data_IF_178365344543
#
_entry.id   IF_178365344543
#
_cell.length_a   1.000
_cell.length_b   1.000
_cell.length_c   1.000
_cell.angle_alpha   90.00
_cell.angle_beta   90.00
_cell.angle_gamma   90.00
#
_symmetry.space_group_name_H-M   'P 1'
#
loop_
_entity.id
_entity.type
_entity.pdbx_description
1 polymer ?
#
# COMPACT_ATOMS: atom_id res chain seq x y z
N UNK A 1 8.48 -10.44 15.82
CA UNK A 1 8.95 -11.05 13.85
C UNK A 1 10.03 -9.84 13.81
N UNK A 2 10.46 -9.79 12.61
CA UNK A 2 11.38 -8.52 12.22
C UNK A 2 10.98 -8.86 10.59
N UNK A 3 10.49 -7.36 10.23
CA UNK A 3 9.72 -6.38 9.66
C UNK A 3 10.80 -6.33 8.03
N UNK A 4 10.61 -5.95 7.45
CA UNK A 4 11.37 -5.38 6.45
C UNK A 4 10.03 -4.70 5.39
N UNK A 5 10.17 -3.30 5.45
CA UNK A 5 9.08 -2.21 4.68
C UNK A 5 9.47 -1.49 3.86
N UNK A 6 8.89 -1.61 2.63
CA UNK A 6 8.80 -0.48 1.20
C UNK A 6 7.94 0.53 1.79
N UNK A 7 8.58 2.25 2.09
CA UNK A 7 7.57 2.98 2.11
C UNK A 7 7.14 3.45 3.60
N UNK A 8 7.92 2.97 4.29
CA UNK A 8 7.63 3.09 6.09
C UNK A 8 7.22 4.69 6.23
N UNK A 9 7.97 4.90 5.69
CA UNK A 9 8.16 6.96 6.09
C UNK A 9 7.15 7.67 5.31
N UNK A 10 6.35 7.17 4.71
CA UNK A 10 4.83 7.24 3.99
C UNK A 10 3.98 7.56 4.77
N UNK A 11 2.97 8.15 4.75
CA UNK A 11 1.41 8.08 5.53
C UNK A 11 0.90 7.18 6.33
N UNK A 12 0.70 6.28 5.62
CA UNK A 12 0.50 4.76 5.65
C UNK A 12 1.63 4.10 6.73
N UNK A 13 2.68 4.01 6.12
CA UNK A 13 3.59 3.44 6.43
C UNK A 13 4.39 3.56 7.71
N UNK A 14 4.31 4.71 7.94
CA UNK A 14 4.36 5.29 9.02
C UNK A 14 3.90 5.27 9.97
N UNK A 15 2.36 4.90 9.87
CA UNK A 15 1.43 4.55 10.81
C UNK A 15 1.55 2.94 11.22
N UNK A 16 1.18 1.99 10.48
CA UNK A 16 1.59 1.26 10.55
C UNK A 16 2.86 0.83 11.32
N UNK A 17 4.01 1.39 11.06
CA UNK A 17 5.51 0.63 12.04
C UNK A 17 5.59 1.77 13.05
N UNK A 18 4.37 2.51 13.40
CA UNK A 18 4.31 2.88 15.23
C UNK A 18 3.64 1.70 15.50
N UNK A 19 2.70 1.03 14.96
CA UNK A 19 1.53 0.14 15.79
C UNK A 19 2.24 -1.62 15.88
N UNK A 20 3.31 -1.82 14.33
CA UNK A 20 4.01 -2.89 14.99
C UNK A 20 5.42 -2.79 15.98
N UNK A 21 5.66 -1.36 16.01
CA UNK A 21 6.72 -1.56 17.05
C UNK A 21 6.17 -1.39 18.42
N UNK A 22 4.73 -0.89 18.43
CA UNK A 22 4.05 -0.83 20.06
C UNK A 22 3.89 -2.56 19.84
N UNK A 23 3.62 -3.55 19.40
CA UNK A 23 3.33 -5.06 19.35
C UNK A 23 4.82 -5.79 19.55
N UNK A 24 5.95 -5.25 19.65
CA UNK A 24 7.20 -5.77 19.92
C UNK A 24 7.74 -6.13 18.73
N UNK A 25 7.41 -5.80 17.78
CA UNK A 25 8.00 -6.35 16.37
C UNK A 25 9.10 -4.75 15.96
N UNK A 26 10.28 -5.70 15.47
CA UNK A 26 11.36 -4.91 14.83
C UNK A 26 11.09 -4.43 13.08
N UNK A 27 11.15 -2.83 13.32
CA UNK A 27 11.02 -2.66 12.02
C UNK A 27 11.99 -2.16 10.61
N UNK A 28 12.54 -2.40 9.50
CA UNK A 28 13.29 -2.00 9.05
C UNK A 28 12.85 -1.33 7.56
N UNK A 29 13.09 0.05 7.53
CA UNK A 29 12.50 0.67 6.29
C UNK A 29 13.43 1.25 5.32
N UNK A 30 12.99 0.63 3.77
CA UNK A 30 13.80 2.02 2.69
C UNK A 30 13.40 2.84 2.92
N UNK A 31 13.92 4.09 2.55
CA UNK A 31 13.44 5.29 2.25
C UNK A 31 14.17 6.23 1.40
N UNK A 32 13.43 6.95 0.79
CA UNK A 32 13.85 8.21 -0.13
C UNK A 32 14.60 9.09 0.65
N UNK A 33 15.75 10.04 0.85
CA UNK A 33 15.81 11.09 1.05
C UNK A 33 15.33 12.25 -0.16
N UNK A 34 14.97 13.32 0.71
CA UNK A 34 15.01 13.52 2.32
C UNK A 34 13.52 13.05 3.11
N UNK A 35 13.79 12.96 4.18
CA UNK A 35 12.65 12.00 5.17
C UNK A 35 11.70 13.63 5.09
N UNK A 36 10.12 13.14 5.11
CA UNK A 36 9.43 14.07 4.96
C UNK A 36 9.39 14.94 6.47
N UNK A 37 9.50 16.36 6.27
CA UNK A 37 9.62 17.16 7.54
C UNK A 37 8.56 17.18 8.32
N UNK A 38 8.80 17.03 9.33
CA UNK A 38 7.57 16.72 10.55
C UNK A 38 6.56 15.42 10.74
N UNK A 39 6.98 14.70 9.82
CA UNK A 39 6.68 13.02 9.61
C UNK A 39 6.82 12.47 11.12
N UNK A 40 5.81 12.05 11.49
CA UNK A 40 5.99 10.87 13.12
C UNK A 40 6.38 9.61 12.99
N UNK A 41 8.14 10.03 12.71
CA UNK A 41 8.60 8.43 12.18
C UNK A 41 8.75 7.72 13.78
N UNK A 42 8.78 6.94 13.82
CA UNK A 42 8.91 6.17 14.91
C UNK A 42 10.64 6.37 15.30
N UNK A 43 11.03 6.70 16.61
CA UNK A 43 12.51 6.49 16.44
C UNK A 43 13.28 5.27 16.38
N UNK A 44 11.93 4.33 17.01
CA UNK A 44 12.53 2.56 16.47
C UNK A 44 13.02 2.31 15.57
N UNK A 45 11.78 2.59 14.45
CA UNK A 45 12.38 2.39 12.89
C UNK A 45 13.50 2.22 12.25
N UNK A 46 14.02 1.58 12.23
CA UNK A 46 15.49 1.63 11.34
C UNK A 46 15.39 2.03 9.94
N UNK A 47 16.02 2.72 9.33
CA UNK A 47 15.59 3.53 7.83
C UNK A 47 17.13 3.35 7.09
N UNK A 48 17.23 2.78 6.64
CA UNK A 48 18.10 2.75 5.36
C UNK A 48 18.04 3.54 4.19
N UNK A 49 18.59 4.48 4.06
CA UNK A 49 18.54 5.56 3.13
C UNK A 49 18.99 5.04 1.22
N UNK A 50 17.94 5.25 0.29
CA UNK A 50 18.26 4.69 -0.90
C UNK A 50 16.97 4.19 -1.87
N UNK A 51 17.56 4.49 -2.47
CA UNK A 51 16.55 4.00 -4.09
C UNK A 51 16.14 2.45 -4.44
N UNK A 52 15.27 1.50 -3.72
CA UNK A 52 15.38 0.20 -4.16
C UNK A 52 15.40 -0.35 -5.18
N UNK A 53 14.93 -0.12 -5.99
CA UNK A 53 15.70 0.14 -7.39
C UNK A 53 16.39 0.31 -7.94
N UNK A 54 17.13 0.88 -7.29
CA UNK A 54 18.73 0.97 -8.00
C UNK A 54 19.76 -0.05 -7.80
N UNK A 55 19.22 -0.41 -6.24
CA UNK A 55 20.00 -1.74 -5.70
C UNK A 55 20.51 -2.57 -6.88
N UNK A 56 21.41 -3.47 -6.42
CA UNK A 56 21.40 -4.81 -7.05
C UNK A 56 20.24 -5.86 -6.57
N UNK A 57 20.39 -7.03 -7.23
CA UNK A 57 19.57 -7.92 -6.46
C UNK A 57 20.52 -8.56 -5.19
N UNK A 58 21.77 -8.73 -5.32
CA UNK A 58 22.39 -9.31 -4.19
C UNK A 58 22.22 -8.15 -2.86
N UNK A 59 22.39 -6.87 -2.83
CA UNK A 59 21.96 -5.86 -1.97
C UNK A 59 20.69 -6.23 -1.43
N UNK A 60 19.78 -6.46 -2.69
CA UNK A 60 18.19 -6.72 -2.07
C UNK A 60 18.28 -7.80 -1.20
N UNK A 61 18.83 -8.89 -1.97
CA UNK A 61 18.41 -10.50 -1.08
C UNK A 61 19.08 -10.33 0.36
N UNK A 62 20.44 -9.17 0.59
CA UNK A 62 20.97 -9.47 2.03
C UNK A 62 20.31 -8.61 2.87
N UNK A 63 19.41 -7.59 2.19
CA UNK A 63 18.67 -6.72 3.02
C UNK A 63 17.23 -7.43 3.94
N UNK A 64 17.00 -8.48 2.86
CA UNK A 64 15.78 -9.17 3.09
C UNK A 64 16.38 -10.41 4.31
N UNK A 65 17.50 -10.72 4.18
CA UNK A 65 17.24 -12.17 5.03
C UNK A 65 17.19 -11.94 6.46
N UNK A 66 16.72 -12.86 7.20
CA UNK A 66 16.62 -12.55 8.98
C UNK A 66 15.02 -11.99 9.12
N UNK A 67 14.35 -11.28 8.06
CA UNK A 67 13.45 -11.36 7.94
C UNK A 67 12.05 -11.80 8.19
N UNK A 68 11.19 -11.44 9.03
CA UNK A 68 9.73 -12.89 8.76
C UNK A 68 8.91 -12.31 7.81
N UNK A 69 8.88 -10.87 7.76
CA UNK A 69 7.90 -10.09 7.00
C UNK A 69 8.06 -8.72 6.02
N UNK A 70 7.73 -9.20 5.01
CA UNK A 70 7.53 -8.16 3.88
C UNK A 70 6.64 -7.18 3.91
N UNK A 71 6.66 -6.00 3.99
CA UNK A 71 5.81 -5.21 3.40
C UNK A 71 5.78 -4.16 2.63
N UNK A 72 4.97 -3.91 1.51
CA UNK A 72 4.97 -3.31 0.21
C UNK A 72 3.95 -2.22 0.46
N UNK A 73 4.40 -0.95 1.23
CA UNK A 73 3.38 0.06 1.83
C UNK A 73 4.01 1.42 0.38
N UNK A 74 4.70 1.17 -0.50
CA UNK A 74 4.70 2.20 -1.52
C UNK A 74 3.62 2.05 -2.85
N UNK A 75 4.30 3.01 -3.85
CA UNK A 75 3.50 3.11 -5.23
C UNK A 75 3.06 4.67 -5.44
N UNK A 76 1.88 4.32 -6.02
CA UNK A 76 1.48 5.40 -6.68
C UNK A 76 0.11 5.57 -6.97
N UNK A 77 -0.82 6.34 -6.67
CA UNK A 77 -2.17 6.43 -6.92
C UNK A 77 -2.84 7.50 -7.97
N UNK A 78 -3.93 7.19 -8.08
CA UNK A 78 -4.68 8.08 -9.14
C UNK A 78 -4.23 9.57 -9.34
N UNK A 79 -4.00 10.05 -8.10
CA UNK A 79 -3.86 11.85 -7.86
C UNK A 79 -2.50 11.90 -8.50
N UNK A 80 -1.83 11.34 -8.97
CA UNK A 80 -0.46 11.60 -9.25
C UNK A 80 -0.74 11.54 -11.01
N UNK A 81 -0.40 12.94 -11.37
CA UNK A 81 -0.14 12.88 -12.92
C UNK A 81 1.14 12.85 -13.75
N UNK A 82 0.72 11.71 -14.53
CA UNK A 82 1.81 11.13 -15.16
C UNK A 82 1.39 11.54 -16.33
N UNK A 83 2.37 11.86 -17.00
CA UNK A 83 2.45 11.94 -19.13
C UNK A 83 2.06 10.45 -19.32
N UNK A 84 1.13 10.87 -20.83
CA UNK A 84 0.98 9.47 -21.15
C UNK A 84 1.79 8.82 -22.24
N UNK A 85 2.17 7.33 -22.10
CA UNK A 85 1.04 6.13 -21.38
C UNK A 85 1.03 6.31 -20.06
N UNK A 86 0.08 6.70 -19.68
CA UNK A 86 0.30 6.28 -17.48
C UNK A 86 -0.10 4.48 -16.80
N UNK A 87 -0.50 4.00 -17.90
CA UNK A 87 -0.04 2.65 -17.67
C UNK A 87 1.46 2.13 -16.98
N UNK A 88 2.44 2.96 -17.82
CA UNK A 88 3.30 2.56 -17.73
C UNK A 88 4.12 3.06 -16.47
N UNK A 89 3.67 4.18 -15.88
CA UNK A 89 4.12 4.37 -14.62
C UNK A 89 3.71 3.24 -13.51
N UNK A 90 2.18 2.93 -13.85
CA UNK A 90 1.27 2.29 -12.78
C UNK A 90 2.31 0.94 -12.85
N UNK A 91 2.21 0.59 -13.60
CA UNK A 91 3.40 -0.74 -13.91
C UNK A 91 4.14 -0.53 -13.06
N UNK A 92 5.17 0.51 -13.20
CA UNK A 92 7.07 1.06 -12.91
C UNK A 92 6.55 1.07 -11.27
N UNK A 93 5.88 1.94 -10.85
CA UNK A 93 5.55 1.77 -9.60
C UNK A 93 5.25 0.88 -8.67
N UNK A 94 4.00 0.04 -9.01
CA UNK A 94 2.79 -0.52 -8.32
C UNK A 94 3.44 -2.03 -8.70
N UNK A 95 3.44 -2.54 -9.83
CA UNK A 95 3.52 -3.98 -10.09
C UNK A 95 5.11 -4.69 -10.40
N UNK A 96 6.10 -3.50 -10.71
CA UNK A 96 7.53 -4.26 -11.42
C UNK A 96 8.41 -4.28 -9.64
N UNK A 97 8.05 -3.53 -8.75
CA UNK A 97 8.89 -3.93 -7.41
C UNK A 97 8.19 -4.91 -7.11
N UNK A 98 7.23 -5.40 -7.09
CA UNK A 98 6.58 -6.71 -6.40
C UNK A 98 7.24 -7.90 -6.90
N UNK A 99 7.05 -7.94 -8.97
CA UNK A 99 7.20 -8.53 -9.42
C UNK A 99 8.99 -9.06 -9.20
N UNK A 100 9.61 -8.26 -8.71
CA UNK A 100 10.74 -8.31 -8.14
C UNK A 100 11.35 -8.85 -6.92
N UNK A 101 10.22 -7.88 -6.29
CA UNK A 101 11.09 -8.17 -4.31
C UNK A 101 9.95 -9.61 -4.02
N UNK A 102 9.02 -10.23 -4.12
CA UNK A 102 8.23 -11.11 -3.63
C UNK A 102 9.06 -12.22 -4.15
N UNK A 103 9.73 -12.74 -4.97
CA UNK A 103 10.64 -14.04 -5.55
C UNK A 103 12.03 -13.46 -4.33
N UNK A 104 12.61 -12.76 -4.14
CA UNK A 104 13.56 -12.67 -3.56
C UNK A 104 13.42 -12.53 -1.63
N UNK A 105 12.05 -12.24 -1.52
CA UNK A 105 11.31 -12.46 -0.05
C UNK A 105 11.14 -13.98 -0.14
N UNK A 106 11.06 -14.87 -0.82
CA UNK A 106 11.21 -16.06 -0.76
C UNK A 106 12.44 -16.76 -0.88
N UNK A 107 13.36 -16.16 -1.62
CA UNK A 107 14.63 -16.72 -1.76
C UNK A 107 15.16 -16.47 -0.41
N UNK A 108 14.71 -15.25 0.47
CA UNK A 108 15.30 -15.28 1.90
C UNK A 108 14.96 -15.45 3.24
N UNK A 109 13.81 -16.66 2.87
CA UNK A 109 13.20 -17.42 3.88
C UNK A 109 11.93 -16.35 5.00
N UNK A 110 11.60 -15.15 3.60
CA UNK A 110 10.54 -14.33 4.48
C UNK A 110 9.33 -15.49 4.18
N UNK A 111 8.33 -15.55 5.20
CA UNK A 111 6.87 -16.25 5.42
C UNK A 111 5.73 -15.58 4.65
N UNK A 112 5.59 -14.15 5.03
CA UNK A 112 4.35 -13.45 5.09
C UNK A 112 5.09 -12.02 4.00
N UNK A 113 4.18 -11.38 3.41
CA UNK A 113 4.22 -10.41 2.66
C UNK A 113 2.85 -9.83 2.74
N UNK A 114 2.74 -8.41 3.15
CA UNK A 114 1.75 -7.32 3.43
C UNK A 114 1.79 -6.69 2.08
N UNK A 115 0.63 -6.56 1.23
CA UNK A 115 0.90 -5.50 0.49
C UNK A 115 0.06 -4.96 0.33
N UNK A 116 0.04 -3.04 -0.01
CA UNK A 116 -1.16 -2.19 0.33
C UNK A 116 -1.82 -2.23 -1.28
N UNK A 117 -2.90 -2.63 -1.38
CA UNK A 117 -4.10 -2.88 -2.67
C UNK A 117 -4.82 -1.95 -2.02
N UNK A 118 -5.64 -2.08 -3.40
CA UNK A 118 -6.81 -1.14 -3.61
C UNK A 118 -8.01 -1.80 -3.96
N UNK A 119 -9.48 -1.11 -2.97
CA UNK A 119 -10.80 -1.81 -3.40
C UNK A 119 -10.93 -1.80 -4.95
N UNK A 120 -10.46 -0.72 -5.75
CA UNK A 120 -11.19 -0.79 -7.03
C UNK A 120 -11.02 -2.08 -7.59
N UNK A 121 -9.56 -2.83 -6.88
CA UNK A 121 -9.65 -4.19 -7.61
C UNK A 121 -10.84 -5.18 -7.18
N UNK A 122 -11.13 -4.92 -6.03
CA UNK A 122 -12.13 -5.85 -5.22
C UNK A 122 -13.48 -5.45 -5.92
N UNK A 123 -13.89 -3.85 -6.62
CA UNK A 123 -15.03 -3.38 -7.75
C UNK A 123 -14.78 -3.84 -8.81
N UNK A 124 -13.78 -4.38 -9.20
CA UNK A 124 -13.41 -4.87 -10.81
C UNK A 124 -13.74 -6.18 -10.90
N UNK A 125 -13.85 -6.64 -9.40
CA UNK A 125 -13.75 -8.29 -9.68
C UNK A 125 -15.63 -8.77 -9.22
N UNK A 126 -15.70 -7.86 -8.32
CA UNK A 126 -17.69 -7.78 -7.92
C UNK A 126 -18.96 -7.26 -8.68
N UNK A 127 -17.81 -6.74 -10.02
CA UNK A 127 -18.79 -5.84 -10.64
C UNK A 127 -18.03 -6.09 -12.18
N UNK A 128 -18.02 -6.76 -12.99
CA UNK A 128 -17.05 -7.29 -14.20
C UNK A 128 -18.04 -6.66 -15.15
N UNK A 129 -19.64 -6.77 -15.37
CA UNK A 129 -19.92 -6.02 -16.14
C UNK A 129 -19.83 -4.63 -16.57
N UNK A 130 -19.19 -4.04 -15.36
CA UNK A 130 -19.30 -2.71 -15.04
C UNK A 130 -17.95 -2.03 -16.43
N UNK A 131 -17.11 -3.07 -16.29
CA UNK A 131 -15.60 -3.16 -16.83
C UNK A 131 -14.62 -2.07 -16.37
N UNK A 132 -14.66 -1.55 -15.23
CA UNK A 132 -14.23 -0.64 -14.73
C UNK A 132 -12.64 -0.97 -14.91
N UNK A 133 -12.00 -1.85 -15.10
CA UNK A 133 -10.31 -1.82 -15.65
C UNK A 133 -10.22 -1.50 -17.12
N UNK A 134 -11.71 -1.42 -17.70
CA UNK A 134 -11.15 -0.83 -19.62
C UNK A 134 -11.74 0.24 -19.84
N UNK A 135 -11.87 0.96 -18.62
CA UNK A 135 -12.51 2.40 -18.48
C UNK A 135 -11.56 2.95 -17.88
N UNK A 136 -10.52 2.80 -17.26
CA UNK A 136 -9.86 3.26 -15.99
C UNK A 136 -8.37 2.52 -16.01
N UNK A 137 -7.28 3.08 -16.31
CA UNK A 137 -6.18 2.36 -15.92
C UNK A 137 -5.19 2.25 -14.41
N UNK A 138 -5.83 2.96 -14.00
CA UNK A 138 -5.62 2.74 -12.66
C UNK A 138 -6.01 1.35 -11.98
N UNK A 139 -7.47 1.33 -12.28
CA UNK A 139 -8.12 -0.02 -11.79
C UNK A 139 -7.95 -1.57 -12.70
N UNK A 140 -6.82 -1.03 -13.64
CA UNK A 140 -6.55 -2.28 -14.25
C UNK A 140 -4.83 -2.55 -13.48
N UNK A 141 -4.47 -1.64 -13.20
CA UNK A 141 -3.32 -1.38 -12.39
C UNK A 141 -3.14 -2.52 -11.07
N UNK A 142 -3.99 -1.73 -10.38
CA UNK A 142 -4.61 -2.80 -9.14
C UNK A 142 -4.77 -3.74 -9.11
N UNK A 143 -5.71 -3.94 -10.21
CA UNK A 143 -5.97 -5.75 -10.55
C UNK A 143 -5.02 -6.20 -11.09
N UNK A 144 -4.14 -5.53 -11.56
CA UNK A 144 -2.87 -6.76 -12.19
C UNK A 144 -1.91 -6.84 -11.06
N UNK A 145 -1.86 -5.60 -10.03
CA UNK A 145 -1.04 -6.18 -8.91
C UNK A 145 -1.54 -6.98 -7.77
N UNK A 146 -2.69 -7.58 -7.43
CA UNK A 146 -3.32 -8.58 -6.86
C UNK A 146 -3.37 -9.64 -7.92
N UNK A 147 -3.45 -9.93 -8.70
CA UNK A 147 -3.23 -11.19 -9.64
C UNK A 147 -1.36 -11.70 -9.60
N UNK A 148 -0.89 -10.39 -10.12
CA UNK A 148 0.84 -10.34 -9.32
C UNK A 148 0.99 -11.57 -8.02
N UNK A 149 0.54 -10.81 -7.39
CA UNK A 149 1.00 -11.21 -6.00
C UNK A 149 0.33 -12.51 -5.21
N UNK A 150 -0.83 -12.52 -6.04
CA UNK A 150 -1.55 -14.41 -5.89
C UNK A 150 -0.68 -15.60 -6.85
N UNK A 151 -0.16 -15.12 -7.60
CA UNK A 151 0.82 -16.20 -8.28
C UNK A 151 1.93 -16.66 -7.69
N UNK A 152 2.69 -15.61 -6.45
CA UNK A 152 3.90 -16.23 -5.62
C UNK A 152 3.16 -16.74 -4.32
N UNK A 153 1.58 -16.95 -3.94
CA UNK A 153 1.86 -17.61 -2.95
C UNK A 153 1.80 -19.07 -3.48
N UNK A 154 1.97 -19.90 -1.73
CA UNK A 154 1.85 -21.18 -2.15
C UNK A 154 2.15 -21.74 -0.96
N UNK A 155 2.35 -22.97 -0.37
CA UNK A 155 2.18 -23.26 1.09
C UNK A 155 3.25 -22.70 2.31
N UNK A 156 4.27 -22.39 1.80
CA UNK A 156 5.76 -21.99 2.41
C UNK A 156 5.26 -20.27 2.67
N UNK A 157 4.76 -19.68 1.72
CA UNK A 157 5.12 -18.18 1.48
C UNK A 157 3.51 -17.53 1.20
N UNK A 158 3.23 -17.21 1.90
CA UNK A 158 1.59 -15.96 2.16
C UNK A 158 1.71 -14.66 1.42
N UNK A 159 1.08 -14.26 0.64
CA UNK A 159 0.98 -12.73 -0.09
C UNK A 159 -0.26 -12.08 0.31
N UNK A 160 -0.42 -11.04 1.40
CA UNK A 160 -2.04 -10.53 1.66
C UNK A 160 -1.96 -9.52 0.73
N UNK A 161 -3.10 -8.94 0.22
CA UNK A 161 -2.79 -7.97 -0.47
C UNK A 161 -4.37 -6.95 0.30
N UNK A 162 -3.95 -6.11 0.58
CA UNK A 162 -5.10 -5.49 1.44
C UNK A 162 -5.71 -4.24 0.49
N UNK A 163 -7.07 -4.57 0.36
CA UNK A 163 -8.27 -3.68 -0.84
C UNK A 163 -8.21 -2.74 0.19
N UNK A 164 -7.23 -1.72 0.51
CA UNK A 164 -7.74 -0.24 0.97
C UNK A 164 -8.91 0.67 0.21
N UNK A 165 -9.87 0.82 1.02
CA UNK A 165 -10.78 2.15 0.34
C UNK A 165 -9.93 3.45 0.66
N UNK A 166 -11.14 4.97 0.81
CA UNK A 166 -10.66 5.81 1.12
C UNK A 166 -9.98 5.90 2.37
N UNK A 167 -8.80 6.54 2.69
CA UNK A 167 -7.80 7.02 3.66
C UNK A 167 -8.48 7.85 4.33
N UNK A 168 -8.46 8.50 5.53
CA UNK A 168 -8.38 9.71 6.37
C UNK A 168 -7.67 9.73 7.41
N UNK A 169 -6.73 10.80 7.11
CA UNK A 169 -4.85 10.99 7.60
C UNK A 169 -4.74 11.75 7.05
N UNK A 170 -4.00 12.32 8.28
CA UNK A 170 -2.31 13.72 7.61
C UNK A 170 -1.50 13.18 8.22
N UNK A 171 -0.55 13.66 7.17
CA UNK A 171 0.89 13.54 7.63
C UNK A 171 1.88 15.52 6.88
N UNK A 172 2.34 16.06 8.00
CA UNK A 172 3.14 17.05 7.83
C UNK A 172 3.72 16.66 5.98
N UNK A 173 3.47 18.10 5.06
CA UNK A 173 4.22 18.03 4.06
C UNK A 173 3.15 17.13 2.72
N UNK A 174 2.31 17.17 3.56
CA UNK A 174 1.14 16.08 2.34
C UNK A 174 -0.43 16.38 2.57
N UNK A 175 -0.70 16.96 1.19
CA UNK A 175 -2.03 17.22 0.79
C UNK A 175 -3.02 16.22 1.30
N UNK A 176 -3.79 16.20 2.33
CA UNK A 176 -4.53 15.19 2.91
C UNK A 176 -5.83 14.77 1.31
N UNK A 177 -6.09 13.93 0.97
CA UNK A 177 -7.04 13.55 0.12
C UNK A 177 -8.14 13.94 0.23
N UNK A 178 -8.81 14.03 1.48
CA UNK A 178 -10.14 14.23 1.79
C UNK A 178 -10.34 16.11 1.68
N UNK A 179 -9.15 16.79 1.77
CA UNK A 179 -9.35 18.89 1.10
C UNK A 179 -10.37 18.39 -0.15
N UNK A 180 -9.97 17.65 -1.23
CA UNK A 180 -10.24 17.63 -2.77
C UNK A 180 -11.88 18.17 -2.13
N UNK A 181 -12.13 17.01 -1.35
CA UNK A 181 -14.18 16.92 -1.00
C UNK A 181 -14.78 18.23 -0.39
N UNK A 182 -13.60 18.93 0.58
CA UNK A 182 -13.71 19.94 1.19
C UNK A 182 -13.93 21.15 0.03
N UNK A 183 -13.15 21.10 -1.05
CA UNK A 183 -13.03 22.25 -1.92
C UNK A 183 -13.79 22.25 -3.25
N UNK A 184 -14.35 20.87 -2.96
CA UNK A 184 -15.94 20.38 -3.73
C UNK A 184 -16.88 21.52 -2.93
N UNK A 185 -17.13 20.97 -2.06
CA UNK A 185 -17.98 21.81 -1.14
C UNK A 185 -18.51 22.79 -1.10
N UNK A 186 -17.30 23.72 -1.04
CA UNK A 186 -16.63 25.21 -0.58
C UNK A 186 -17.16 26.24 -1.96
N UNK A 187 -16.52 25.05 -3.21
CA UNK A 187 -16.93 25.50 -4.27
C UNK A 187 -19.01 25.56 -4.63
N UNK A 188 -19.53 24.92 -4.24
CA UNK A 188 -20.83 24.75 -4.28
C UNK A 188 -21.28 25.88 -3.06
N UNK A 189 -21.02 27.00 -2.11
CA UNK A 189 -21.33 27.36 -1.54
C UNK A 189 -22.32 28.78 -2.33
N UNK A 190 -21.13 28.60 -3.88
CA UNK A 190 -21.57 30.12 -4.79
C UNK A 190 -22.58 29.57 -5.61
N UNK A 191 -23.44 28.31 -5.62
CA UNK A 191 -24.23 27.93 -6.13
C UNK A 191 -25.94 28.53 -5.43
N UNK A 192 -27.13 28.61 -6.13
CA UNK A 192 -28.08 28.49 -5.02
C UNK A 192 -29.06 27.24 -4.60
N UNK A 193 -28.50 26.30 -4.81
CA UNK A 193 -28.68 24.69 -4.32
C UNK A 193 -27.30 23.86 -3.88
N UNK A 194 -27.52 23.15 -3.45
CA UNK A 194 -26.37 22.32 -3.55
C UNK A 194 -26.75 20.61 -3.58
N UNK A 195 -26.04 20.46 -5.06
CA UNK A 195 -25.97 19.26 -5.84
C UNK A 195 -24.77 17.96 -4.74
N UNK A 196 -25.55 17.30 -4.51
CA UNK A 196 -25.06 15.73 -3.80
C UNK A 196 -25.22 14.91 -4.80
N UNK A 197 -24.49 13.90 -5.26
CA UNK A 197 -24.53 12.78 -6.12
C UNK A 197 -24.96 11.62 -4.83
N UNK A 198 -26.08 11.04 -5.51
CA UNK A 198 -26.33 9.39 -4.89
C UNK A 198 -25.23 9.03 -4.52
N UNK A 199 -24.86 8.16 -3.10
CA UNK A 199 -23.97 7.09 -2.59
C UNK A 199 -22.95 7.52 -1.85
N UNK A 200 -22.54 6.63 -1.85
CA UNK A 200 -21.52 6.57 -0.15
C UNK A 200 -19.86 5.70 -0.90
N UNK A 201 -19.16 6.23 0.28
CA UNK A 201 -17.98 4.77 -0.28
C UNK A 201 -17.37 4.87 1.38
N UNK A 202 -16.39 3.46 1.25
CA UNK A 202 -16.48 2.98 2.31
C UNK A 202 -14.68 3.74 2.85
N UNK A 203 -14.67 4.06 4.07
CA UNK A 203 -13.60 5.07 4.39
C UNK A 203 -12.73 4.40 5.89
N UNK A 204 -11.27 4.30 5.59
CA UNK A 204 -10.32 4.03 7.43
C UNK A 204 -9.31 5.21 7.43
N UNK A 205 -9.45 5.39 9.00
CA UNK A 205 -8.18 6.36 9.26
C UNK A 205 -6.87 5.76 8.82
N UNK A 206 -5.89 6.09 9.09
CA UNK A 206 -4.89 6.12 8.62
C UNK A 206 -4.37 5.09 10.05
N UNK A 207 -4.82 5.10 11.33
CA UNK A 207 -4.83 4.31 12.49
C UNK A 207 -5.09 3.00 12.20
N UNK A 208 -6.74 2.89 11.50
CA UNK A 208 -7.17 1.45 11.19
C UNK A 208 -6.77 1.06 10.10
N UNK A 209 -6.27 1.78 9.57
CA UNK A 209 -5.08 1.01 8.12
C UNK A 209 -4.07 0.11 8.64
N UNK A 210 -3.57 1.12 9.77
CA UNK A 210 -2.15 0.81 10.68
C UNK A 210 -2.58 -0.84 11.43
N UNK A 211 -3.34 -0.71 12.13
CA UNK A 211 -4.22 -1.90 13.14
C UNK A 211 -4.34 -3.13 11.66
N UNK A 212 -5.21 -3.03 11.32
CA UNK A 212 -5.22 -3.80 9.94
C UNK A 212 -3.93 -4.42 9.42
N UNK A 213 -2.84 -3.79 8.55
CA UNK A 213 -1.45 -3.89 9.00
C UNK A 213 -1.11 -4.76 9.64
N UNK A 214 -0.62 -4.48 11.02
CA UNK A 214 -0.47 -5.29 12.05
C UNK A 214 -1.04 -6.60 12.03
N UNK A 215 -2.44 -6.48 11.90
CA UNK A 215 -3.39 -7.87 11.91
C UNK A 215 -2.81 -8.86 11.14
N UNK A 216 -2.43 -8.19 9.95
CA UNK A 216 -2.11 -9.21 8.56
C UNK A 216 -0.68 -9.85 8.64
N UNK A 217 0.00 -9.28 9.51
CA UNK A 217 1.37 -9.25 9.98
C UNK A 217 1.19 -10.65 11.23
N UNK A 218 0.48 -10.39 11.92
CA UNK A 218 0.28 -10.98 13.56
C UNK A 218 -0.70 -12.68 13.15
N UNK A 219 -1.64 -12.29 12.23
CA UNK A 219 -2.01 -13.66 11.44
C UNK A 219 -1.76 -14.49 10.57
N UNK A 220 -1.09 -15.41 10.93
CA UNK A 220 0.06 -15.98 10.07
C UNK A 220 -0.78 -17.39 9.35
N UNK A 221 -2.22 -17.81 9.61
CA UNK A 221 -2.94 -18.50 9.48
C UNK A 221 -3.80 -18.32 8.52
N UNK A 222 -4.15 -17.00 8.02
CA UNK A 222 -4.96 -17.06 6.75
C UNK A 222 -4.13 -17.08 5.38
N UNK A 223 -4.92 -18.09 4.87
CA UNK A 223 -4.38 -18.75 3.18
C UNK A 223 -4.76 -17.70 2.77
N UNK A 224 -3.80 -17.37 1.17
CA UNK A 224 -4.16 -16.24 0.12
C UNK A 224 -5.58 -16.36 -0.80
N UNK A 225 -6.24 -17.55 -0.24
CA UNK A 225 -7.59 -17.41 -0.60
C UNK A 225 -8.56 -17.02 0.36
N UNK A 226 -8.55 -16.58 1.60
CA UNK A 226 -9.38 -15.80 2.72
C UNK A 226 -9.34 -14.49 2.65
N UNK A 227 -7.75 -14.33 2.13
CA UNK A 227 -7.90 -12.98 2.81
C UNK A 227 -8.68 -11.45 1.98
N UNK A 228 -9.96 -11.61 1.30
CA UNK A 228 -10.69 -10.58 1.31
C UNK A 228 -11.54 -10.30 2.55
N UNK A 229 -10.50 -9.43 3.81
CA UNK A 229 -11.07 -8.66 4.72
C UNK A 229 -12.27 -7.79 4.38
N UNK A 230 -13.24 -7.84 4.36
CA UNK A 230 -14.29 -7.19 4.12
C UNK A 230 -14.33 -6.33 5.26
N UNK A 231 -13.79 -5.21 5.34
CA UNK A 231 -14.38 -4.01 6.39
C UNK A 231 -15.18 -3.01 6.09
#
# INVERSE_FOLDING_TARGET
MNVFMIGGTGLLGCEAAKQLIAHGHKVTSVALPPLPEGAPIPKEMEIIFGDINKRSDEEVEEMLKGNDVFIFAAGVDERVEFPAPVEDYYYKFNIAPLKRMLPMCKKAGVKNAVVLGSYFSWLSKKYPEKGFQKKNKYFAARLQQEEVCRGFCDDDFSVKVLELPYIFGTQPGRRPVWTILIEQLKGMDKLPFTLYPKGGTSMLTCRQVGEVICGAVSYTHLRAHETTLHL
#
